data_IF_733693214677
#
_entry.id   IF_733693214677
#
_cell.length_a   1.000
_cell.length_b   1.000
_cell.length_c   1.000
_cell.angle_alpha   90.00
_cell.angle_beta   90.00
_cell.angle_gamma   90.00
#
_symmetry.space_group_name_H-M   'P 1'
#
loop_
_entity.id
_entity.type
_entity.pdbx_description
1 polymer ?
#
# COMPACT_ATOMS: atom_id res chain seq x y z
N UNK A 1 2.74 13.43 -7.91
CA UNK A 1 3.62 12.77 -6.70
C UNK A 1 3.48 13.59 -5.61
N UNK A 2 3.93 14.79 -5.13
CA UNK A 2 3.99 15.87 -4.17
C UNK A 2 2.71 15.28 -3.10
N UNK A 3 1.44 15.88 -3.72
CA UNK A 3 0.26 15.33 -2.61
C UNK A 3 0.23 13.84 -2.26
N UNK A 4 0.56 13.08 -2.78
CA UNK A 4 0.66 11.73 -2.67
C UNK A 4 1.61 11.14 -0.85
N UNK A 5 2.73 11.72 -1.38
CA UNK A 5 3.37 12.05 -0.32
C UNK A 5 2.94 12.68 0.85
N UNK A 6 2.27 13.67 0.66
CA UNK A 6 2.02 14.38 1.66
C UNK A 6 0.55 13.32 2.56
N UNK A 7 -0.05 12.89 1.77
CA UNK A 7 -1.26 11.83 2.15
C UNK A 7 -0.94 11.09 3.09
N UNK A 8 0.56 10.11 2.43
CA UNK A 8 1.03 9.21 2.96
C UNK A 8 1.57 9.61 4.60
N UNK A 9 2.21 10.41 4.98
CA UNK A 9 2.48 11.38 5.57
C UNK A 9 1.67 11.49 6.54
N UNK A 10 0.56 12.21 6.31
CA UNK A 10 -0.53 12.86 7.40
C UNK A 10 -1.58 11.29 7.66
N UNK A 11 -1.38 10.12 7.27
CA UNK A 11 -1.64 8.80 7.51
C UNK A 11 -0.78 8.26 8.72
N UNK A 12 0.37 8.71 8.61
CA UNK A 12 1.37 7.75 9.66
C UNK A 12 2.14 6.84 9.35
N UNK A 13 2.41 6.52 7.76
CA UNK A 13 3.12 5.24 7.30
C UNK A 13 4.23 5.53 7.53
N UNK A 14 5.27 4.17 7.75
CA UNK A 14 6.70 4.24 7.18
C UNK A 14 6.47 3.34 5.80
N UNK A 15 7.17 4.20 4.80
CA UNK A 15 7.06 3.91 3.54
C UNK A 15 8.47 2.81 2.46
N UNK A 16 8.86 2.08 1.67
CA UNK A 16 10.01 1.69 1.11
C UNK A 16 8.43 1.92 -0.25
N UNK A 17 9.12 2.43 -0.68
CA UNK A 17 8.13 2.91 -2.38
C UNK A 17 9.43 2.04 -3.35
N UNK A 18 8.73 1.21 -4.20
CA UNK A 18 10.03 0.92 -5.08
C UNK A 18 8.66 0.59 -6.37
N UNK A 19 9.02 0.84 -7.87
CA UNK A 19 8.20 1.48 -8.81
C UNK A 19 8.08 0.45 -9.49
N UNK A 20 8.40 -1.11 -8.95
CA UNK A 20 8.61 -2.06 -10.42
C UNK A 20 7.76 -3.57 -9.75
N UNK A 21 7.79 -3.80 -8.40
CA UNK A 21 7.59 -4.82 -7.84
C UNK A 21 6.95 -4.89 -6.12
N UNK A 22 5.64 -5.45 -5.16
CA UNK A 22 5.68 -5.10 -4.29
C UNK A 22 6.68 -6.26 -3.42
N UNK A 23 7.95 -5.85 -2.86
CA UNK A 23 8.85 -6.15 -2.06
C UNK A 23 8.80 -6.29 -0.67
N UNK A 24 8.28 -7.40 -0.06
CA UNK A 24 7.76 -7.52 1.11
C UNK A 24 6.99 -8.65 1.60
N UNK A 25 6.91 -9.34 0.30
CA UNK A 25 5.96 -10.44 0.97
C UNK A 25 6.70 -11.87 0.88
N UNK A 26 8.08 -11.49 1.74
CA UNK A 26 8.72 -12.50 2.25
C UNK A 26 8.20 -13.43 3.24
N UNK A 27 9.04 -14.85 3.35
CA UNK A 27 8.73 -15.69 4.27
C UNK A 27 9.34 -15.07 5.55
N UNK A 28 10.59 -14.47 5.42
CA UNK A 28 11.33 -13.71 6.79
C UNK A 28 10.72 -12.71 6.92
N UNK A 29 9.43 -11.88 6.58
CA UNK A 29 9.07 -11.25 6.96
C UNK A 29 7.76 -11.35 7.52
N UNK A 30 7.56 -11.37 9.09
CA UNK A 30 6.62 -11.64 10.06
C UNK A 30 4.86 -10.88 9.76
N UNK A 31 5.58 -9.63 9.31
CA UNK A 31 4.10 -9.07 8.77
C UNK A 31 4.10 -7.52 8.48
N UNK A 32 3.38 -7.20 6.77
CA UNK A 32 3.58 -6.08 6.31
C UNK A 32 2.41 -5.42 6.22
N UNK A 33 1.70 -3.61 6.60
CA UNK A 33 1.12 -3.16 6.15
C UNK A 33 1.61 -2.82 5.04
N UNK A 34 0.41 -2.86 3.83
CA UNK A 34 0.20 -2.51 2.19
C UNK A 34 -0.70 -1.92 1.47
N UNK A 35 -0.35 -0.25 1.19
CA UNK A 35 -1.53 0.31 0.94
C UNK A 35 -1.67 0.73 -0.65
N UNK A 36 -2.18 0.10 -1.54
CA UNK A 36 -2.48 0.08 -2.83
C UNK A 36 -3.48 1.33 -3.36
N UNK A 37 -2.45 2.18 -4.09
CA UNK A 37 -3.47 3.32 -4.33
C UNK A 37 -3.57 2.99 -6.09
N UNK A 38 -4.78 3.02 -5.89
CA UNK A 38 -5.32 3.33 -7.51
C UNK A 38 -6.43 4.28 -7.99
N UNK A 39 -5.76 5.13 -8.98
CA UNK A 39 -6.56 6.33 -9.24
C UNK A 39 -6.79 5.55 -11.08
N UNK A 40 -8.05 5.30 -11.37
CA UNK A 40 -8.68 5.25 -12.92
C UNK A 40 -8.24 6.64 -13.29
N UNK A 41 -8.03 6.69 -14.91
CA UNK A 41 -7.57 7.65 -15.58
C UNK A 41 -8.52 8.79 -15.77
N UNK A 42 -9.84 8.20 -16.19
CA UNK A 42 -11.14 8.67 -16.59
C UNK A 42 -12.13 9.64 -15.32
N UNK A 43 -11.69 9.16 -14.46
CA UNK A 43 -12.51 9.51 -13.03
C UNK A 43 -11.25 9.85 -12.31
N UNK A 44 -11.80 11.43 -11.43
CA UNK A 44 -11.16 11.72 -10.47
C UNK A 44 -11.10 11.44 -9.09
N UNK A 45 -11.14 10.07 -8.93
CA UNK A 45 -11.10 9.08 -7.71
C UNK A 45 -9.91 8.77 -7.40
N UNK A 46 -9.57 8.52 -6.09
CA UNK A 46 -8.55 7.34 -6.00
C UNK A 46 -9.37 6.79 -4.55
N UNK A 47 -8.92 5.54 -4.82
CA UNK A 47 -9.20 3.73 -4.15
C UNK A 47 -7.81 3.85 -3.76
N UNK A 48 -8.25 3.82 -2.55
CA UNK A 48 -6.98 3.03 -1.33
C UNK A 48 -7.49 1.62 -1.26
N UNK A 49 -6.52 0.61 -1.12
CA UNK A 49 -7.00 -0.71 -0.95
C UNK A 49 -5.77 -1.32 -0.24
N UNK A 50 -6.38 -1.51 1.20
CA UNK A 50 -5.34 -1.78 2.47
C UNK A 50 -5.41 -3.32 2.22
N UNK A 51 -4.38 -3.44 2.42
CA UNK A 51 -3.95 -4.87 2.55
C UNK A 51 -2.70 -5.70 3.61
N UNK A 52 -3.07 -6.80 4.20
CA UNK A 52 -1.88 -7.10 5.13
C UNK A 52 -1.17 -8.62 4.55
N UNK A 53 -0.02 -8.66 5.11
CA UNK A 53 0.83 -9.66 4.52
C UNK A 53 0.91 -10.52 5.98
N UNK A 54 0.91 -11.74 5.99
CA UNK A 54 0.62 -11.95 7.60
C UNK A 54 1.51 -13.32 7.63
N UNK A 55 3.32 -13.23 6.51
CA UNK A 55 3.58 -14.24 6.52
C UNK A 55 3.54 -15.14 5.36
N UNK A 56 2.72 -15.14 4.61
CA UNK A 56 2.26 -16.27 4.12
C UNK A 56 1.73 -15.62 2.76
N UNK A 57 0.29 -14.86 2.59
CA UNK A 57 -0.30 -13.97 1.77
C UNK A 57 -0.87 -12.76 2.20
N UNK A 58 -1.07 -12.46 0.72
CA UNK A 58 -1.42 -11.33 0.57
C UNK A 58 -3.07 -10.79 1.26
N UNK A 59 -3.66 -10.35 2.18
CA UNK A 59 -5.15 -10.21 2.56
C UNK A 59 -5.73 -9.38 2.77
N UNK A 60 -6.81 -8.86 1.89
CA UNK A 60 -7.74 -7.07 2.07
C UNK A 60 -7.84 -7.20 2.88
N UNK A 61 -7.55 -6.29 4.10
CA UNK A 61 -8.00 -5.58 4.98
C UNK A 61 -9.37 -4.78 4.96
N UNK A 62 -10.86 -5.08 5.03
CA UNK A 62 -11.90 -4.72 5.23
C UNK A 62 -12.14 -3.63 6.27
N UNK A 63 -12.44 -2.69 6.37
CA UNK A 63 -12.58 -1.77 7.12
C UNK A 63 -13.89 -1.93 7.90
#
# INVERSE_FOLDING_TARGET
MRDMFHLLTDMGFDYIMTSQVLWGCYDTVPSLAIYEIYRPKDIDVVTLFHYRWNGERRVLVEK
#
